data_IF_045394580637
#
_entry.id   IF_045394580637
#
_cell.length_a   1.000
_cell.length_b   1.000
_cell.length_c   1.000
_cell.angle_alpha   90.00
_cell.angle_beta   90.00
_cell.angle_gamma   90.00
#
_symmetry.space_group_name_H-M   'P 1'
#
loop_
_entity.id
_entity.type
_entity.pdbx_description
1 polymer ?
#
# COMPACT_ATOMS: atom_id res chain seq x y z
N UNK A 1 41.95 12.25 -19.54
CA UNK A 1 42.06 13.23 -18.53
C UNK A 1 40.59 13.68 -17.94
N UNK A 2 39.75 13.62 -17.27
CA UNK A 2 38.79 14.45 -16.76
C UNK A 2 38.08 13.11 -15.71
N UNK A 3 38.78 12.92 -14.21
CA UNK A 3 38.63 12.41 -13.07
C UNK A 3 38.10 13.25 -12.71
N UNK A 4 36.66 14.09 -12.63
CA UNK A 4 36.11 15.16 -11.97
C UNK A 4 35.62 14.41 -10.48
N UNK A 5 36.11 15.01 -9.81
CA UNK A 5 35.96 14.62 -8.32
C UNK A 5 34.68 14.10 -8.13
N UNK A 6 34.25 12.96 -7.69
CA UNK A 6 32.88 12.55 -7.08
C UNK A 6 32.68 12.18 -6.33
N UNK A 7 31.49 13.86 -6.15
CA UNK A 7 31.83 14.04 -4.69
C UNK A 7 30.21 13.29 -3.77
N UNK A 8 29.59 12.96 -4.92
CA UNK A 8 28.09 11.99 -4.72
C UNK A 8 27.82 11.53 -5.40
N UNK A 9 27.08 10.41 -4.19
CA UNK A 9 25.80 9.22 -5.07
C UNK A 9 25.40 10.00 -6.38
N UNK A 10 24.75 10.84 -6.47
CA UNK A 10 24.00 11.35 -8.00
C UNK A 10 25.15 11.98 -9.03
N UNK A 11 26.65 12.22 -9.01
CA UNK A 11 28.00 11.77 -9.51
C UNK A 11 28.37 10.61 -10.41
N UNK A 12 28.12 9.93 -9.19
CA UNK A 12 28.09 8.22 -9.48
C UNK A 12 27.11 7.73 -10.91
N UNK A 13 25.89 7.95 -10.27
CA UNK A 13 24.94 7.51 -11.08
C UNK A 13 25.03 8.29 -12.88
N UNK A 14 25.16 9.47 -12.81
CA UNK A 14 25.30 9.92 -13.92
C UNK A 14 26.74 9.98 -14.83
N UNK A 15 27.56 9.11 -13.74
CA UNK A 15 28.57 8.92 -14.98
C UNK A 15 28.33 7.59 -15.45
N UNK A 16 27.52 6.41 -14.47
CA UNK A 16 27.54 5.32 -15.20
C UNK A 16 26.17 5.04 -15.93
N UNK A 17 24.80 5.79 -15.62
CA UNK A 17 24.28 5.93 -16.92
C UNK A 17 24.61 6.50 -18.25
N UNK A 18 25.82 7.12 -18.29
CA UNK A 18 26.14 7.85 -19.24
C UNK A 18 27.03 6.47 -20.11
N UNK A 19 28.02 5.55 -19.01
CA UNK A 19 28.61 4.49 -19.42
C UNK A 19 27.52 3.35 -20.07
N UNK A 20 26.47 2.98 -19.65
CA UNK A 20 24.93 2.24 -20.30
C UNK A 20 25.06 2.63 -21.22
N UNK A 21 24.43 3.91 -21.58
CA UNK A 21 24.42 4.14 -22.76
C UNK A 21 25.40 4.29 -23.84
N UNK A 22 26.48 3.78 -23.75
CA UNK A 22 27.77 3.65 -24.59
C UNK A 22 27.98 2.18 -24.38
N UNK A 23 26.88 1.54 -24.21
CA UNK A 23 27.24 0.24 -23.79
C UNK A 23 27.96 -0.56 -23.32
N UNK A 24 28.84 0.67 -21.92
CA UNK A 24 29.86 0.01 -21.02
C UNK A 24 29.77 -0.52 -19.67
N UNK A 25 28.22 -1.35 -19.83
CA UNK A 25 27.99 -1.87 -18.73
C UNK A 25 28.90 -2.38 -17.61
N UNK A 26 29.95 -3.13 -17.50
CA UNK A 26 30.95 -3.69 -16.73
C UNK A 26 31.80 -2.55 -15.93
N UNK A 27 32.15 -1.21 -16.80
CA UNK A 27 32.42 0.05 -16.20
C UNK A 27 31.74 0.87 -15.41
N UNK A 28 30.01 0.68 -15.71
CA UNK A 28 29.13 1.20 -14.64
C UNK A 28 28.98 0.29 -13.79
N UNK A 29 28.94 -0.50 -13.72
CA UNK A 29 29.33 -1.66 -12.04
C UNK A 29 29.73 -1.31 -11.70
N UNK A 30 31.55 -1.16 -12.02
CA UNK A 30 32.30 -0.47 -11.61
C UNK A 30 32.23 0.63 -10.32
N UNK A 31 31.88 1.63 -10.96
CA UNK A 31 31.85 2.67 -10.83
C UNK A 31 29.94 2.85 -10.02
N UNK A 32 29.43 1.80 -10.16
CA UNK A 32 28.07 1.82 -9.18
C UNK A 32 28.58 1.18 -7.76
N UNK A 33 29.36 0.08 -7.88
CA UNK A 33 29.84 -0.36 -6.48
C UNK A 33 30.72 0.50 -5.96
N UNK A 34 31.19 0.95 -6.31
CA UNK A 34 31.95 2.31 -5.83
C UNK A 34 31.33 3.44 -5.12
N UNK A 35 30.10 3.64 -5.74
CA UNK A 35 29.20 4.64 -5.38
C UNK A 35 28.11 4.15 -4.18
N UNK A 36 27.92 3.03 -3.93
CA UNK A 36 27.04 2.03 -2.93
C UNK A 36 28.52 1.93 -1.63
N UNK A 37 29.51 2.37 -1.99
CA UNK A 37 30.44 1.88 -0.47
C UNK A 37 31.07 2.82 -0.07
N UNK A 38 31.15 4.24 -0.84
CA UNK A 38 31.56 5.33 -0.70
C UNK A 38 30.47 6.59 -0.34
N UNK A 39 29.28 6.21 -0.80
CA UNK A 39 28.37 7.37 -0.30
C UNK A 39 27.39 6.49 0.58
N UNK A 40 26.47 7.33 0.97
CA UNK A 40 25.24 7.18 1.41
C UNK A 40 24.53 6.22 0.53
N UNK A 41 24.24 5.29 1.10
CA UNK A 41 22.62 4.27 0.14
C UNK A 41 21.36 5.48 -0.29
N UNK A 42 21.73 4.73 -2.27
CA UNK A 42 21.40 5.41 -3.09
C UNK A 42 20.10 4.37 -3.78
N UNK A 43 18.77 4.03 -3.59
CA UNK A 43 18.19 3.65 -3.98
C UNK A 43 18.69 3.36 -5.71
N UNK A 44 18.91 4.27 -6.45
CA UNK A 44 18.87 4.76 -7.80
C UNK A 44 19.60 4.19 -8.50
N UNK A 45 21.61 4.14 -7.68
CA UNK A 45 22.36 3.09 -7.81
C UNK A 45 21.82 1.46 -7.78
N UNK A 46 21.25 1.42 -6.78
CA UNK A 46 21.00 -0.40 -7.43
C UNK A 46 20.31 -0.22 -8.34
N UNK A 47 19.04 0.22 -8.70
CA UNK A 47 18.07 0.26 -9.36
C UNK A 47 18.86 0.09 -10.90
N UNK A 48 20.04 1.07 -11.25
CA UNK A 48 20.61 0.64 -12.34
C UNK A 48 21.56 -0.63 -12.31
N UNK A 49 22.49 -0.80 -11.10
CA UNK A 49 22.75 -1.95 -11.05
C UNK A 49 22.08 -3.17 -11.52
N UNK A 50 21.19 -3.69 -10.74
CA UNK A 50 20.02 -4.53 -11.00
C UNK A 50 19.35 -4.27 -12.50
N UNK A 51 19.44 -3.21 -13.17
CA UNK A 51 19.51 -3.31 -14.31
C UNK A 51 20.36 -4.07 -15.51
N UNK A 52 21.32 -3.35 -15.10
CA UNK A 52 22.37 -4.26 -15.88
C UNK A 52 22.79 -5.86 -15.55
N UNK A 53 22.46 -6.35 -14.33
CA UNK A 53 22.17 -7.58 -13.81
C UNK A 53 21.57 -8.37 -14.52
N UNK A 54 20.71 -7.42 -15.29
CA UNK A 54 18.87 -8.37 -15.31
C UNK A 54 19.42 -8.90 -17.24
N UNK A 55 20.26 -7.33 -17.70
CA UNK A 55 20.70 -8.07 -19.08
C UNK A 55 21.69 -8.18 -19.31
N UNK A 56 22.52 -8.63 -18.16
CA UNK A 56 23.58 -10.02 -17.64
C UNK A 56 23.00 -11.20 -17.85
N UNK A 57 21.86 -11.60 -17.31
CA UNK A 57 21.15 -12.86 -17.07
C UNK A 57 21.92 -13.00 -16.09
N UNK A 58 21.91 -12.12 -14.54
CA UNK A 58 23.07 -12.35 -13.73
C UNK A 58 21.60 -12.27 -12.56
N UNK A 59 20.52 -12.65 -12.69
CA UNK A 59 19.17 -12.34 -11.72
C UNK A 59 19.29 -12.83 -10.61
N UNK A 60 20.46 -13.56 -10.13
CA UNK A 60 20.44 -13.34 -8.05
C UNK A 60 21.13 -12.44 -8.03
N UNK A 61 21.84 -11.70 -8.40
CA UNK A 61 22.94 -10.12 -8.32
C UNK A 61 21.55 -8.92 -8.27
N UNK A 62 21.19 -9.20 -9.52
CA UNK A 62 19.64 -8.00 -9.64
C UNK A 62 18.79 -8.82 -8.75
N UNK A 63 18.46 -9.43 -7.64
CA UNK A 63 17.52 -9.84 -6.72
C UNK A 63 17.84 -9.25 -5.68
N UNK A 64 19.18 -9.54 -5.20
CA UNK A 64 19.56 -8.60 -3.88
C UNK A 64 19.87 -7.57 -3.91
N UNK A 65 19.97 -6.68 -5.25
CA UNK A 65 20.09 -5.02 -5.12
C UNK A 65 18.58 -4.49 -4.95
N UNK A 66 17.87 -5.35 -5.50
CA UNK A 66 16.46 -4.75 -5.64
C UNK A 66 15.99 -5.01 -3.91
N UNK A 67 16.23 -6.19 -3.38
CA UNK A 67 15.71 -6.73 -2.07
C UNK A 67 16.50 -5.60 -0.94
N UNK A 68 17.90 -5.16 -1.04
CA UNK A 68 18.10 -4.11 -0.47
C UNK A 68 17.58 -3.04 -0.64
N UNK A 69 16.89 -2.35 -1.38
CA UNK A 69 15.80 -1.44 -2.20
C UNK A 69 14.60 -2.01 -1.35
N UNK A 70 13.67 -2.74 -1.91
CA UNK A 70 12.60 -3.25 -0.63
C UNK A 70 12.53 -3.54 0.76
N UNK A 71 13.94 -4.14 1.79
CA UNK A 71 14.07 -3.58 3.18
C UNK A 71 14.38 -2.47 3.97
N UNK A 72 15.13 -1.51 2.79
CA UNK A 72 15.07 -0.06 3.17
C UNK A 72 13.94 0.78 3.17
N UNK A 73 13.20 0.33 1.88
CA UNK A 73 11.88 1.34 2.00
C UNK A 73 10.64 0.05 1.44
N UNK A 74 10.14 -0.53 2.05
CA UNK A 74 9.53 -1.79 1.95
C UNK A 74 7.84 -1.11 0.86
N UNK A 75 7.89 -1.10 -0.01
CA UNK A 75 6.48 -0.60 -0.65
C UNK A 75 6.04 -1.82 -1.51
N UNK A 76 5.06 -1.81 -2.50
CA UNK A 76 4.01 -2.33 -3.57
C UNK A 76 5.44 -2.20 -5.03
N UNK A 77 5.76 -1.14 -4.90
CA UNK A 77 6.52 -0.37 -6.05
C UNK A 77 7.71 -1.24 -5.81
N UNK A 78 8.70 -1.27 -5.23
CA UNK A 78 9.75 -2.21 -4.70
C UNK A 78 9.50 -3.79 -4.83
N UNK A 79 8.35 -4.22 -4.48
CA UNK A 79 8.03 -5.60 -4.56
C UNK A 79 7.94 -6.13 -5.81
N UNK A 80 7.58 -5.23 -6.75
CA UNK A 80 6.67 -5.32 -8.17
C UNK A 80 8.40 -5.01 -8.76
N UNK A 81 9.45 -4.26 -8.97
CA UNK A 81 10.68 -4.18 -9.12
C UNK A 81 11.48 -5.44 -9.02
N UNK A 82 11.44 -6.18 -7.52
CA UNK A 82 12.12 -7.15 -7.23
C UNK A 82 11.51 -8.63 -8.14
N UNK A 83 9.84 -8.70 -8.40
CA UNK A 83 9.33 -9.45 -8.65
C UNK A 83 9.94 -9.24 -10.41
N UNK A 84 9.33 -8.18 -11.11
CA UNK A 84 10.07 -8.32 -12.70
C UNK A 84 11.83 -8.74 -13.08
N UNK A 85 12.54 -8.10 -12.07
CA UNK A 85 13.74 -8.46 -11.67
C UNK A 85 14.20 -10.01 -11.69
N UNK A 86 12.92 -10.72 -11.01
CA UNK A 86 13.16 -12.21 -10.26
C UNK A 86 12.80 -13.39 -10.94
N UNK A 87 11.81 -12.47 -12.10
CA UNK A 87 10.35 -13.48 -12.70
C UNK A 87 10.43 -15.39 -12.70
N UNK A 88 11.76 -15.26 -12.91
CA UNK A 88 11.70 -17.26 -13.41
C UNK A 88 12.19 -17.64 -11.38
N UNK A 89 12.72 -16.86 -10.21
CA UNK A 89 12.64 -17.59 -8.79
C UNK A 89 11.94 -16.65 -8.29
N UNK A 90 10.95 -15.91 -8.75
CA UNK A 90 9.98 -15.13 -7.88
C UNK A 90 9.71 -15.69 -6.76
N UNK A 91 9.09 -16.91 -6.47
CA UNK A 91 8.43 -17.82 -5.01
C UNK A 91 9.38 -17.54 -4.22
N UNK A 92 10.78 -17.39 -4.30
CA UNK A 92 11.39 -17.79 -3.19
C UNK A 92 11.67 -15.96 -3.04
N UNK A 93 11.94 -15.23 -3.51
CA UNK A 93 11.66 -13.49 -3.16
C UNK A 93 10.75 -13.32 -2.40
N UNK A 94 9.42 -13.45 -3.11
CA UNK A 94 7.92 -13.93 -2.21
C UNK A 94 8.14 -13.96 -1.26
N UNK A 95 8.50 -14.86 -1.11
CA UNK A 95 8.38 -15.96 0.58
C UNK A 95 9.33 -15.19 1.69
N UNK A 96 10.71 -15.01 0.91
CA UNK A 96 11.13 -13.80 1.60
C UNK A 96 11.00 -12.52 2.05
N UNK A 97 10.12 -12.24 1.31
CA UNK A 97 9.53 -10.47 1.24
C UNK A 97 8.48 -10.55 2.13
N UNK A 98 7.39 -11.84 1.99
CA UNK A 98 6.66 -11.66 2.69
C UNK A 98 6.62 -11.91 4.32
N UNK A 99 7.51 -12.75 4.44
CA UNK A 99 8.26 -13.19 6.00
C UNK A 99 8.44 -11.58 6.24
N UNK A 100 9.59 -11.05 6.11
CA UNK A 100 10.27 -9.69 6.24
C UNK A 100 8.87 -8.57 7.01
N UNK A 101 8.21 -8.71 5.99
CA UNK A 101 6.58 -7.57 6.68
C UNK A 101 6.11 -8.29 7.88
N UNK A 102 5.76 -9.78 7.51
CA UNK A 102 5.24 -10.08 8.20
C UNK A 102 6.00 -9.72 9.87
N UNK A 103 7.35 -9.77 10.29
CA UNK A 103 8.05 -9.38 11.55
C UNK A 103 8.50 -8.23 11.78
N UNK A 104 8.48 -7.71 10.39
CA UNK A 104 8.11 -5.69 11.01
C UNK A 104 7.04 -5.24 11.89
N UNK A 105 7.87 -4.45 12.59
CA UNK A 105 6.70 -4.54 14.23
C UNK A 105 5.64 -3.29 13.53
N UNK A 106 4.82 -3.09 14.02
CA UNK A 106 3.30 -2.43 13.90
C UNK A 106 3.52 -1.51 14.22
N UNK A 107 3.54 -0.03 13.63
CA UNK A 107 3.86 1.27 13.40
C UNK A 107 2.84 1.85 14.49
N UNK A 108 2.91 1.75 15.64
CA UNK A 108 1.84 1.94 17.02
C UNK A 108 1.50 3.43 16.61
N UNK A 109 -0.61 3.35 16.79
CA UNK A 109 -1.19 4.40 16.12
C UNK A 109 -2.61 4.02 15.72
N UNK A 110 -3.90 4.64 15.84
CA UNK A 110 -4.96 4.56 15.39
C UNK A 110 -4.98 4.70 13.97
N UNK A 111 -4.96 3.61 12.86
CA UNK A 111 -4.60 3.71 11.60
C UNK A 111 -3.15 4.11 11.54
N UNK A 112 -2.38 3.47 12.06
CA UNK A 112 -1.01 3.75 11.59
C UNK A 112 -0.63 2.95 10.27
N UNK A 113 0.11 3.31 9.51
CA UNK A 113 0.72 2.35 7.76
C UNK A 113 0.67 0.72 8.32
N UNK A 114 1.37 0.61 9.79
CA UNK A 114 0.98 -1.19 10.84
C UNK A 114 1.50 -1.94 9.24
N UNK A 115 0.59 -3.02 8.71
CA UNK A 115 0.82 -3.62 7.72
C UNK A 115 0.20 -3.32 6.53
N UNK A 116 0.70 -2.33 5.61
CA UNK A 116 -0.18 -1.32 4.84
C UNK A 116 0.43 -1.69 3.83
N UNK A 117 1.33 -2.20 4.03
CA UNK A 117 2.67 -2.39 2.85
C UNK A 117 2.27 -3.89 2.34
N UNK A 118 2.05 -4.92 3.39
CA UNK A 118 1.57 -6.28 3.56
C UNK A 118 0.92 -6.23 2.78
N UNK A 119 -0.66 -5.73 3.42
CA UNK A 119 -1.81 -5.74 2.69
C UNK A 119 -1.89 -5.70 1.49
N UNK A 120 -1.05 -4.50 0.73
CA UNK A 120 -1.40 -3.86 -0.33
C UNK A 120 -0.68 -4.79 -1.27
N UNK A 121 0.22 -5.59 -1.13
CA UNK A 121 1.01 -6.65 -1.89
C UNK A 121 -0.09 -8.00 -2.09
N UNK A 122 -0.51 -8.16 -0.71
CA UNK A 122 -1.82 -9.23 -0.80
C UNK A 122 -2.74 -9.18 -1.45
N UNK A 123 -3.33 -7.84 -1.71
CA UNK A 123 -4.36 -7.79 -2.20
C UNK A 123 -4.02 -7.22 -4.38
N UNK A 124 -2.97 -6.52 -4.34
CA UNK A 124 -3.02 -7.05 -5.48
C UNK A 124 -1.93 -8.31 -6.26
N UNK A 125 -1.89 -9.28 -5.37
CA UNK A 125 -1.61 -10.80 -5.17
C UNK A 125 -3.02 -11.51 -5.19
N UNK A 126 -4.48 -11.01 -5.45
CA UNK A 126 -5.63 -11.22 -4.95
C UNK A 126 -5.65 -12.34 -3.85
N UNK A 127 -4.89 -12.29 -3.01
CA UNK A 127 -4.68 -12.79 -1.80
C UNK A 127 -5.81 -11.94 -0.40
N UNK A 128 -6.77 -12.01 -1.05
CA UNK A 128 -8.16 -11.19 0.23
C UNK A 128 -8.35 -11.71 0.95
N UNK A 129 -7.87 -12.98 1.60
CA UNK A 129 -8.48 -13.84 3.21
C UNK A 129 -6.91 -13.44 3.55
N UNK A 130 -5.43 -13.60 3.34
CA UNK A 130 -4.23 -13.69 3.70
C UNK A 130 -4.35 -12.07 3.75
N UNK A 131 -4.59 -11.29 3.16
CA UNK A 131 -4.82 -9.42 3.03
C UNK A 131 -5.54 -9.39 4.46
N UNK A 132 -6.86 -9.52 4.36
CA UNK A 132 -7.66 -9.69 5.69
C UNK A 132 -7.09 -9.96 6.95
N UNK A 133 -6.60 -11.12 7.16
CA UNK A 133 -6.01 -11.42 8.49
C UNK A 133 -4.65 -10.50 8.51
N UNK A 134 -3.52 -10.32 7.92
CA UNK A 134 -2.83 -9.32 8.12
C UNK A 134 -2.99 -8.20 8.67
N UNK A 135 -4.16 -7.62 8.16
CA UNK A 135 -4.92 -5.91 8.43
C UNK A 135 -5.42 -6.40 9.74
N UNK A 136 -6.14 -7.35 9.95
CA UNK A 136 -6.29 -7.75 11.83
C UNK A 136 -5.46 -7.83 12.74
N UNK A 137 -3.99 -8.51 12.26
CA UNK A 137 -3.16 -8.98 13.12
C UNK A 137 -2.52 -7.51 13.64
N UNK A 138 -2.42 -6.89 12.60
CA UNK A 138 -1.54 -5.45 12.65
C UNK A 138 -1.73 -4.57 11.94
N UNK A 139 -2.93 -4.33 11.67
CA UNK A 139 -3.81 -2.96 11.38
C UNK A 139 -2.87 -2.38 10.00
N UNK A 140 -3.82 -1.83 9.32
CA UNK A 140 -3.58 -1.07 8.10
C UNK A 140 -4.13 0.22 8.27
N UNK A 141 -3.59 0.99 7.20
CA UNK A 141 -4.25 2.28 6.76
C UNK A 141 -5.43 3.07 6.39
N UNK A 142 -6.40 3.73 6.55
CA UNK A 142 -7.57 3.92 6.45
C UNK A 142 -8.15 3.55 5.02
N UNK A 143 -7.98 4.09 3.96
CA UNK A 143 -7.73 3.60 3.08
C UNK A 143 -8.03 2.58 2.35
N UNK A 144 -6.98 1.58 3.09
CA UNK A 144 -6.54 0.42 2.77
C UNK A 144 -7.80 -0.62 3.08
N UNK A 145 -8.21 -0.31 4.57
CA UNK A 145 -9.41 -0.81 5.36
C UNK A 145 -10.65 -0.60 4.71
N UNK A 146 -10.44 0.26 4.14
CA UNK A 146 -12.25 0.61 3.09
C UNK A 146 -11.91 -0.42 2.12
N UNK A 147 -10.77 -0.83 1.38
CA UNK A 147 -10.14 -1.34 0.26
C UNK A 147 -11.38 -2.66 0.46
N UNK A 148 -9.89 -3.29 2.00
CA UNK A 148 -10.14 -4.56 2.30
C UNK A 148 -11.65 -5.22 2.81
N UNK A 149 -12.43 -3.80 3.11
CA UNK A 149 -14.13 -3.78 3.77
C UNK A 149 -14.97 -4.52 1.73
N UNK A 150 -14.21 -3.77 1.38
CA UNK A 150 -15.21 -3.80 0.18
C UNK A 150 -15.34 -5.19 -0.72
N UNK A 151 -13.87 -5.58 -0.67
CA UNK A 151 -13.20 -7.07 -1.04
C UNK A 151 -14.25 -8.48 -0.34
N UNK A 152 -13.61 -7.91 1.09
CA UNK A 152 -14.64 -8.87 1.98
C UNK A 152 -16.23 -8.96 1.87
N UNK A 153 -16.95 -7.78 1.80
CA UNK A 153 -17.88 -8.09 1.37
C UNK A 153 -18.34 -8.80 0.46
N UNK A 154 -17.61 -9.19 -0.23
CA UNK A 154 -18.53 -10.29 -1.45
C UNK A 154 -18.42 -11.68 -0.92
N UNK A 155 -17.50 -12.04 -0.12
CA UNK A 155 -17.86 -13.32 0.66
C UNK A 155 -18.25 -13.43 1.75
N UNK A 156 -18.15 -12.31 3.03
CA UNK A 156 -18.36 -12.13 4.24
C UNK A 156 -18.83 -10.56 4.32
N UNK A 157 -20.52 -10.23 3.93
CA UNK A 157 -20.51 -8.91 3.84
C UNK A 157 -20.63 -8.31 5.81
N UNK A 158 -21.08 -9.17 6.27
CA UNK A 158 -20.77 -9.24 7.86
C UNK A 158 -20.09 -8.31 8.15
N UNK A 159 -18.76 -9.02 7.54
CA UNK A 159 -17.42 -8.70 8.73
C UNK A 159 -17.33 -6.98 7.64
N UNK A 160 -17.55 -6.44 6.70
CA UNK A 160 -17.33 -5.27 6.05
C UNK A 160 -18.05 -4.30 6.68
N UNK A 161 -19.36 -4.61 7.39
CA UNK A 161 -20.23 -3.48 7.93
C UNK A 161 -19.54 -2.78 8.79
N UNK A 162 -18.92 -3.47 10.41
CA UNK A 162 -18.41 -2.57 11.19
C UNK A 162 -17.13 -1.56 11.10
N UNK A 163 -16.33 -2.18 9.96
CA UNK A 163 -15.31 -1.11 9.30
C UNK A 163 -16.05 0.44 8.70
N UNK A 164 -17.14 -0.14 7.39
CA UNK A 164 -17.79 0.89 7.01
C UNK A 164 -18.54 1.97 7.55
N UNK A 165 -19.27 1.61 9.00
CA UNK A 165 -19.87 2.50 9.60
C UNK A 165 -18.84 3.39 10.38
N UNK A 166 -17.56 2.70 10.54
CA UNK A 166 -16.74 3.33 11.99
C UNK A 166 -15.98 4.59 10.86
N UNK A 167 -16.04 4.31 9.14
CA UNK A 167 -15.22 4.73 8.38
C UNK A 167 -16.39 6.60 7.92
N UNK A 168 -17.61 5.81 8.16
CA UNK A 168 -18.89 6.92 8.13
C UNK A 168 -18.57 7.88 9.30
N UNK A 169 -18.85 7.62 10.90
CA UNK A 169 -18.76 8.29 11.60
C UNK A 169 -17.43 9.12 11.65
N UNK A 170 -16.39 8.73 11.11
CA UNK A 170 -15.40 9.52 10.95
C UNK A 170 -15.92 10.66 9.90
N UNK A 171 -16.31 10.28 8.62
CA UNK A 171 -16.37 11.16 7.55
C UNK A 171 -17.61 12.46 8.21
N UNK A 172 -18.40 11.67 9.59
CA UNK A 172 -19.41 12.73 10.06
C UNK A 172 -19.04 13.92 10.80
N UNK A 173 -17.85 13.25 11.63
CA UNK A 173 -16.81 14.39 12.31
C UNK A 173 -15.82 15.31 11.80
N UNK A 174 -15.54 14.76 10.68
CA UNK A 174 -14.58 15.92 9.81
C UNK A 174 -15.36 17.41 9.68
N UNK A 175 -17.10 17.37 9.82
CA UNK A 175 -17.77 18.03 10.12
C UNK A 175 -17.67 19.66 8.56
N UNK A 176 -17.66 18.94 7.54
CA UNK A 176 -17.23 19.51 6.00
C UNK A 176 -18.57 18.96 4.59
N UNK A 177 -19.27 19.47 4.08
CA UNK A 177 -20.27 19.05 3.46
C UNK A 177 -19.82 17.73 2.46
N UNK A 178 -18.34 17.90 1.97
CA UNK A 178 -17.80 16.84 0.99
C UNK A 178 -17.45 15.57 1.97
N UNK A 179 -17.50 16.42 3.06
CA UNK A 179 -16.90 14.95 4.50
C UNK A 179 -18.65 14.41 4.61
N UNK A 180 -19.93 14.52 4.96
CA UNK A 180 -21.34 14.36 4.47
C UNK A 180 -21.66 13.77 3.75
N UNK A 181 -21.42 13.91 2.02
CA UNK A 181 -21.29 13.35 1.13
C UNK A 181 -20.79 11.75 1.09
N UNK A 182 -19.24 11.87 1.74
CA UNK A 182 -18.79 10.76 1.94
C UNK A 182 -20.11 9.99 2.81
N UNK A 183 -19.88 10.20 4.06
CA UNK A 183 -20.72 9.28 4.90
C UNK A 183 -21.58 8.74 4.09
N UNK A 184 -22.66 9.45 3.27
CA UNK A 184 -23.81 9.36 3.31
C UNK A 184 -23.62 8.17 2.32
N UNK A 185 -22.42 8.19 1.02
CA UNK A 185 -22.10 6.90 0.70
C UNK A 185 -21.58 5.76 1.05
N UNK A 186 -20.80 5.94 1.90
CA UNK A 186 -20.77 4.90 3.12
C UNK A 186 -21.68 4.21 3.78
N UNK A 187 -22.60 4.79 4.04
CA UNK A 187 -24.34 4.34 4.78
C UNK A 187 -25.04 3.85 3.88
N UNK A 188 -25.13 4.32 2.74
CA UNK A 188 -25.42 3.82 1.37
C UNK A 188 -24.96 2.06 1.12
N UNK A 189 -23.51 2.09 1.29
CA UNK A 189 -22.80 0.75 0.60
C UNK A 189 -23.20 -0.09 1.72
N UNK A 190 -23.66 0.12 3.35
CA UNK A 190 -23.75 -0.64 4.69
C UNK A 190 -25.12 -1.05 5.02
N UNK A 191 -26.34 -0.31 3.87
CA UNK A 191 -27.38 -0.37 3.72
C UNK A 191 -27.85 -1.79 3.07
N UNK A 192 -27.08 -1.56 2.08
CA UNK A 192 -26.65 -2.98 0.69
C UNK A 192 -26.07 -4.25 1.41
N UNK A 193 -25.87 -3.74 2.39
CA UNK A 193 -25.04 -5.34 2.80
C UNK A 193 -25.57 -6.11 4.22
N UNK A 194 -26.12 -4.82 4.85
CA UNK A 194 -27.27 -5.22 5.72
C UNK A 194 -28.09 -6.14 5.12
N UNK A 195 -29.03 -5.38 4.06
CA UNK A 195 -29.73 -6.35 3.13
C UNK A 195 -29.21 -7.61 2.61
N UNK A 196 -27.99 -7.59 2.26
CA UNK A 196 -27.63 -9.50 1.89
C UNK A 196 -27.52 -9.84 3.40
N UNK A 197 -27.36 -9.24 4.52
CA UNK A 197 -27.71 -10.65 5.53
C UNK A 197 -28.83 -10.52 6.03
N UNK A 198 -30.07 -10.34 5.64
CA UNK A 198 -30.78 -10.53 6.65
C UNK A 198 -31.45 -9.14 7.33
N UNK A 199 -30.70 -8.28 7.55
CA UNK A 199 -30.33 -7.19 8.88
C UNK A 199 -31.22 -6.20 8.44
N UNK A 200 -31.80 -5.61 7.79
CA UNK A 200 -32.83 -4.72 7.18
C UNK A 200 -32.87 -3.66 8.84
N UNK A 201 -33.72 -4.39 9.92
CA UNK A 201 -34.11 -4.27 11.00
C UNK A 201 -32.93 -2.84 11.50
N UNK A 202 -31.70 -3.94 11.86
CA UNK A 202 -30.66 -3.40 12.45
C UNK A 202 -29.82 -2.09 11.72
N UNK A 203 -29.82 -1.99 10.40
CA UNK A 203 -29.31 -1.15 9.87
C UNK A 203 -30.60 0.11 10.26
N UNK A 204 -32.01 -0.05 10.11
CA UNK A 204 -32.62 1.46 10.84
C UNK A 204 -32.80 1.55 12.08
N UNK A 205 -32.63 0.53 13.04
CA UNK A 205 -32.34 0.98 14.07
C UNK A 205 -30.69 1.93 14.43
N UNK A 206 -29.58 1.38 13.18
CA UNK A 206 -28.03 1.85 13.24
C UNK A 206 -28.61 3.58 12.79
N UNK A 207 -29.72 3.65 11.77
CA UNK A 207 -29.60 5.47 11.47
C UNK A 207 -30.67 5.91 12.16
N UNK A 208 -31.32 5.17 13.04
CA UNK A 208 -32.33 5.78 13.90
C UNK A 208 -31.58 6.88 15.03
N UNK A 209 -30.09 6.04 15.44
CA UNK A 209 -28.97 6.64 16.41
C UNK A 209 -27.97 7.35 16.12
N UNK A 210 -28.06 7.05 14.56
CA UNK A 210 -27.27 8.69 13.49
C UNK A 210 -28.02 9.83 13.79
N UNK A 211 -29.24 9.60 13.54
CA UNK A 211 -29.77 10.88 13.38
C UNK A 211 -30.23 11.13 14.43
N UNK A 212 -30.44 10.77 15.69
CA UNK A 212 -30.30 11.43 16.94
C UNK A 212 -29.10 11.89 17.40
N UNK A 213 -28.10 11.33 17.32
CA UNK A 213 -26.55 12.04 17.62
C UNK A 213 -26.60 13.25 16.89
N UNK A 214 -27.18 13.06 15.60
CA UNK A 214 -26.89 13.95 14.85
C UNK A 214 -27.46 15.20 14.28
N UNK A 215 -28.42 15.49 15.30
CA UNK A 215 -29.99 16.85 14.78
C UNK A 215 -29.79 18.04 14.87
N UNK A 216 -28.32 18.59 15.31
CA UNK A 216 -28.41 19.97 14.96
C UNK A 216 -27.32 20.18 13.46
N UNK A 217 -26.93 18.86 13.03
CA UNK A 217 -26.07 19.11 11.39
C UNK A 217 -26.93 19.09 10.52
N UNK A 218 -27.79 20.31 10.25
CA UNK A 218 -28.19 20.67 8.89
C UNK A 218 -27.92 19.81 7.57
N UNK A 219 -26.95 20.09 7.72
CA UNK A 219 -25.96 20.11 6.18
C UNK A 219 -25.84 18.42 5.78
N UNK A 220 -25.64 17.92 7.10
CA UNK A 220 -25.64 16.14 7.38
C UNK A 220 -27.53 15.66 7.22
N UNK A 221 -28.11 16.08 7.36
CA UNK A 221 -29.73 15.94 7.56
C UNK A 221 -29.85 15.69 6.17
N UNK A 222 -29.88 16.77 5.05
CA UNK A 222 -30.07 17.49 4.21
C UNK A 222 -29.72 16.55 3.44
N UNK A 223 -28.37 15.90 3.57
CA UNK A 223 -27.78 14.99 2.80
C UNK A 223 -28.09 13.33 2.49
N UNK A 224 -28.59 12.85 3.88
CA UNK A 224 -29.50 12.08 4.27
C UNK A 224 -30.59 11.83 3.46
N UNK A 225 -31.31 13.22 3.73
CA UNK A 225 -32.42 12.71 3.12
C UNK A 225 -32.49 12.66 1.82
N UNK A 226 -31.56 13.42 0.81
CA UNK A 226 -31.32 13.52 -0.34
C UNK A 226 -30.93 12.17 -0.74
N UNK A 227 -30.32 11.23 -0.14
CA UNK A 227 -30.23 9.93 -0.61
C UNK A 227 -31.10 8.70 -0.16
N UNK A 228 -32.58 9.22 0.75
CA UNK A 228 -33.26 8.35 1.05
C UNK A 228 -32.71 6.97 2.24
N UNK A 229 -32.12 7.70 2.94
CA UNK A 229 -31.51 6.62 4.28
C UNK A 229 -32.61 6.65 5.23
N UNK A 230 -32.64 5.65 5.94
CA UNK A 230 -34.54 5.86 6.94
C UNK A 230 -33.76 6.93 8.32
#
# INVERSE_FOLDING_TARGET
>A
MLARDVTSSYDVLRIAERLCADDRDDEALTWLERGLTDFEPDSRLRDLAAGIHVRAGRLDRAGEMLWSNFTDRPSLETFRALRDATAGDFPHWRERALAFLAVLPPVKGSWSSGRSTLVEILLADDENEAAWQAAVDGGCSEGLWLRLARVRAASHPADAIPILLRAADRAIEARNRDSYKAAVRLLAEVKALFARCDRDDDFRAHMTVVRAAHRTKWALRQELDWARLP
#
